data_IF_839040331587
#
_entry.id   IF_839040331587
#
_cell.length_a   1.000
_cell.length_b   1.000
_cell.length_c   1.000
_cell.angle_alpha   90.00
_cell.angle_beta   90.00
_cell.angle_gamma   90.00
#
_symmetry.space_group_name_H-M   'P 1'
#
loop_
_entity.id
_entity.type
_entity.pdbx_description
1 polymer ?
#
# COMPACT_ATOMS: atom_id res chain seq x y z
N UNK A 1 16.59 34.62 26.45
CA UNK A 1 16.02 33.43 26.16
C UNK A 1 14.30 32.63 25.58
N UNK A 2 13.32 34.39 25.57
CA UNK A 2 12.33 33.87 25.46
C UNK A 2 12.68 33.54 23.41
N UNK A 3 13.03 34.77 22.75
CA UNK A 3 13.20 34.42 21.58
C UNK A 3 13.71 33.29 20.70
N UNK A 4 14.77 32.32 21.41
CA UNK A 4 16.03 31.55 21.15
C UNK A 4 14.74 30.48 20.94
N UNK A 5 13.70 30.06 22.21
CA UNK A 5 12.64 29.26 22.50
C UNK A 5 11.73 29.40 20.99
N UNK A 6 11.56 30.25 20.82
CA UNK A 6 10.59 30.84 19.60
C UNK A 6 11.15 30.19 18.49
N UNK A 7 12.45 30.50 17.76
CA UNK A 7 13.26 30.08 17.27
C UNK A 7 13.25 28.07 16.53
N UNK A 8 13.58 27.70 18.23
CA UNK A 8 13.24 25.93 18.02
C UNK A 8 12.19 25.60 17.93
N UNK A 9 11.17 26.47 18.02
CA UNK A 9 9.51 25.51 17.76
C UNK A 9 9.34 25.84 16.50
N UNK A 10 10.41 26.83 15.45
CA UNK A 10 10.06 26.75 13.85
C UNK A 10 10.59 25.87 13.40
N UNK A 11 11.63 25.14 14.34
CA UNK A 11 12.37 24.36 13.08
C UNK A 11 11.74 22.62 13.47
N UNK A 12 10.57 22.62 14.82
CA UNK A 12 9.92 21.43 14.40
C UNK A 12 8.70 21.29 13.53
N UNK A 13 8.60 21.96 12.41
CA UNK A 13 7.45 21.91 11.01
C UNK A 13 8.55 20.68 10.33
N UNK A 14 7.76 19.79 10.45
CA UNK A 14 8.40 18.46 9.69
C UNK A 14 8.12 18.98 8.52
N UNK A 15 9.40 17.93 7.68
CA UNK A 15 9.69 18.00 6.51
C UNK A 15 8.45 16.78 5.91
N UNK A 16 7.47 17.67 5.15
CA UNK A 16 6.16 16.71 4.66
C UNK A 16 7.43 16.27 3.52
N UNK A 17 7.70 15.13 3.71
CA UNK A 17 7.94 14.54 2.24
C UNK A 17 6.73 14.27 1.29
N UNK A 18 6.62 15.02 0.85
CA UNK A 18 6.45 14.42 -0.64
C UNK A 18 6.96 13.82 -1.43
N UNK A 19 6.06 12.96 -2.14
CA UNK A 19 6.48 11.71 -2.52
C UNK A 19 5.84 11.67 -4.20
N UNK A 20 6.44 11.28 -5.12
CA UNK A 20 6.21 11.22 -6.62
C UNK A 20 6.01 9.38 -6.52
N UNK A 21 5.76 8.74 -7.32
CA UNK A 21 5.69 7.57 -8.02
C UNK A 21 6.61 7.23 -8.81
N UNK A 22 7.60 6.33 -8.74
CA UNK A 22 8.10 5.25 -9.82
C UNK A 22 7.20 4.09 -9.78
N UNK A 23 6.45 3.97 -10.63
CA UNK A 23 5.98 2.56 -11.06
C UNK A 23 5.87 1.93 -12.18
N UNK A 24 5.92 1.01 -12.33
CA UNK A 24 5.68 -0.10 -13.65
C UNK A 24 4.61 -0.41 -13.77
N UNK A 25 4.02 0.14 -14.70
CA UNK A 25 2.27 -0.87 -15.62
C UNK A 25 2.63 -1.77 -16.20
N UNK A 26 1.98 -3.03 -16.35
CA UNK A 26 2.22 -3.86 -17.26
C UNK A 26 0.88 -4.99 -16.80
N UNK A 27 0.44 -5.27 -18.26
CA UNK A 27 -0.60 -5.47 -18.72
C UNK A 27 -0.46 -6.80 -19.07
N UNK A 28 -0.68 -8.17 -18.55
CA UNK A 28 -0.87 -9.39 -19.23
C UNK A 28 -2.10 -9.77 -19.92
N UNK A 29 -1.99 -9.95 -20.74
CA UNK A 29 -3.38 -10.50 -22.30
C UNK A 29 -3.17 -12.13 -21.69
N UNK A 30 -2.18 -12.91 -21.63
CA UNK A 30 -2.39 -14.39 -21.41
C UNK A 30 -3.73 -15.31 -21.89
N UNK A 31 -4.39 -14.66 -21.17
CA UNK A 31 -5.80 -15.08 -20.62
C UNK A 31 -6.83 -15.22 -21.46
N UNK A 32 -6.24 -13.78 -22.49
CA UNK A 32 -7.62 -13.48 -23.82
C UNK A 32 -7.27 -14.72 -25.00
N UNK A 33 -8.73 -15.10 -25.79
CA UNK A 33 -8.50 -16.03 -27.27
C UNK A 33 -7.73 -15.18 -27.80
N UNK A 34 -7.99 -13.95 -28.05
CA UNK A 34 -7.46 -13.26 -29.05
C UNK A 34 -7.09 -11.72 -29.11
N UNK A 35 -6.13 -11.77 -28.54
CA UNK A 35 -5.84 -9.86 -28.05
C UNK A 35 -5.47 -9.11 -29.24
N UNK A 36 -5.72 -8.19 -29.04
CA UNK A 36 -5.68 -7.00 -30.10
C UNK A 36 -4.42 -6.19 -29.24
N UNK A 37 -3.22 -6.43 -29.99
CA UNK A 37 -1.57 -6.19 -29.06
C UNK A 37 -1.61 -5.14 -28.64
N UNK A 38 -2.08 -3.99 -30.00
CA UNK A 38 -2.21 -2.61 -30.06
C UNK A 38 -2.70 -1.73 -29.16
N UNK A 39 -3.94 -2.53 -28.94
CA UNK A 39 -4.87 -1.74 -27.91
C UNK A 39 -4.24 -1.79 -26.36
N UNK A 40 -3.64 -3.25 -26.16
CA UNK A 40 -2.91 -3.42 -24.66
C UNK A 40 -1.70 -2.50 -24.74
N UNK A 41 -0.72 -2.20 -25.64
CA UNK A 41 0.50 -1.04 -25.59
C UNK A 41 -0.12 0.07 -25.41
N UNK A 42 -0.85 0.97 -26.30
CA UNK A 42 -1.27 1.82 -25.99
C UNK A 42 -1.78 2.04 -24.80
N UNK A 43 -2.76 1.22 -24.15
CA UNK A 43 -3.35 1.50 -22.44
C UNK A 43 -2.08 1.46 -21.67
N UNK A 44 -1.06 0.32 -21.83
CA UNK A 44 -0.13 -0.05 -21.05
C UNK A 44 0.71 1.24 -20.37
N UNK A 45 1.27 2.20 -22.11
CA UNK A 45 1.73 3.69 -22.25
C UNK A 45 0.95 4.24 -21.37
N UNK A 46 -0.30 4.50 -21.70
CA UNK A 46 -1.10 5.63 -21.32
C UNK A 46 -1.15 5.59 -19.60
N UNK A 47 -1.56 4.18 -19.20
CA UNK A 47 -1.14 4.20 -17.76
C UNK A 47 -0.25 4.50 -17.14
N UNK A 48 1.21 4.33 -17.50
CA UNK A 48 2.49 4.63 -17.41
C UNK A 48 2.79 5.52 -17.03
N UNK A 49 2.40 6.85 -18.33
CA UNK A 49 2.30 8.35 -17.91
C UNK A 49 1.58 8.83 -17.21
N UNK A 50 0.30 8.58 -17.06
CA UNK A 50 -0.87 8.80 -16.17
C UNK A 50 0.16 8.66 -14.50
N UNK A 51 0.48 7.52 -14.55
CA UNK A 51 0.85 7.20 -13.34
C UNK A 51 2.14 8.14 -12.70
N UNK A 52 2.98 8.64 -13.50
CA UNK A 52 4.55 8.71 -13.34
C UNK A 52 4.83 9.93 -13.92
N UNK A 53 3.41 10.16 -14.36
CA UNK A 53 3.57 12.01 -14.99
C UNK A 53 2.68 13.43 -14.16
N UNK A 54 1.47 12.31 -13.24
CA UNK A 54 0.53 13.10 -13.05
C UNK A 54 1.22 13.84 -11.64
N UNK A 55 0.67 14.71 -11.42
CA UNK A 55 1.29 15.40 -10.25
C UNK A 55 0.03 14.79 -9.04
N UNK A 56 0.53 13.83 -7.85
CA UNK A 56 -0.22 13.36 -6.96
C UNK A 56 -0.16 14.29 -5.67
N UNK A 57 0.85 14.98 -5.79
CA UNK A 57 1.55 15.89 -4.12
C UNK A 57 1.67 17.29 -4.45
N UNK A 58 1.61 17.67 -5.10
CA UNK A 58 1.72 19.48 -5.73
C UNK A 58 3.36 19.43 -5.59
N UNK A 59 4.44 18.79 -5.49
CA UNK A 59 5.49 18.83 -4.70
C UNK A 59 6.57 18.23 -5.96
N UNK A 60 7.53 19.12 -6.31
CA UNK A 60 8.54 18.95 -7.05
C UNK A 60 9.36 17.92 -6.58
N UNK A 61 9.60 17.09 -6.49
CA UNK A 61 10.83 16.00 -6.17
C UNK A 61 12.06 15.44 -6.97
N UNK A 62 13.02 14.89 -6.28
CA UNK A 62 14.14 14.40 -7.32
C UNK A 62 13.24 12.90 -7.36
N UNK A 63 14.16 12.22 -8.34
CA UNK A 63 14.06 10.49 -8.59
C UNK A 63 14.13 9.85 -8.26
N UNK A 64 15.42 9.92 -7.13
CA UNK A 64 15.68 9.06 -5.93
C UNK A 64 14.68 9.07 -4.33
N UNK A 65 13.48 10.34 -4.72
CA UNK A 65 12.79 10.59 -3.48
C UNK A 65 11.40 10.08 -3.68
N UNK A 66 11.40 9.23 -5.59
CA UNK A 66 10.28 8.40 -5.56
C UNK A 66 9.90 7.07 -5.28
N UNK A 67 8.77 6.89 -4.67
CA UNK A 67 8.25 5.43 -4.17
C UNK A 67 8.29 4.44 -5.28
N UNK A 68 8.92 3.39 -5.18
CA UNK A 68 8.85 2.00 -5.94
C UNK A 68 7.91 1.29 -6.09
N UNK A 69 6.94 1.40 -6.97
CA UNK A 69 5.78 0.43 -7.05
C UNK A 69 5.50 -0.30 -8.63
N UNK A 70 4.17 -0.82 -8.54
CA UNK A 70 4.23 -2.26 -9.57
C UNK A 70 2.46 -1.87 -9.58
N UNK A 71 2.00 -1.97 -10.73
CA UNK A 71 0.87 -2.36 -10.97
C UNK A 71 0.70 -3.31 -12.49
N UNK A 72 0.16 -4.56 -11.79
CA UNK A 72 0.27 -5.50 -12.89
C UNK A 72 -1.35 -6.23 -13.02
N UNK A 73 -1.98 -5.91 -13.90
CA UNK A 73 -3.24 -5.98 -14.67
C UNK A 73 -3.25 -7.03 -15.73
N UNK A 74 -4.14 -8.18 -15.14
CA UNK A 74 -4.19 -9.20 -15.89
C UNK A 74 -5.61 -9.35 -16.00
N UNK A 75 -5.83 -9.08 -17.50
CA UNK A 75 -7.10 -9.57 -18.63
C UNK A 75 -7.94 -10.59 -18.87
N UNK A 76 -9.08 -11.14 -17.98
CA UNK A 76 -9.76 -12.23 -18.24
C UNK A 76 -10.58 -12.18 -19.33
N UNK A 77 -10.98 -10.99 -20.04
CA UNK A 77 -12.13 -10.98 -20.87
C UNK A 77 -12.08 -9.30 -21.48
N UNK A 78 -12.74 -9.68 -22.77
CA UNK A 78 -12.79 -8.20 -23.88
C UNK A 78 -14.32 -8.01 -23.96
N UNK A 79 -14.19 -7.06 -24.12
CA UNK A 79 -16.26 -6.84 -25.39
C UNK A 79 -15.98 -5.46 -25.74
N UNK A 80 -15.19 -4.98 -27.30
CA UNK A 80 -15.16 -3.41 -27.58
C UNK A 80 -14.07 -3.31 -26.95
N UNK A 81 -14.52 -2.15 -26.22
CA UNK A 81 -14.20 -0.96 -25.47
C UNK A 81 -14.33 -1.19 -23.62
N UNK A 82 -14.46 -2.50 -23.30
CA UNK A 82 -14.55 -3.03 -22.04
C UNK A 82 -13.51 -3.89 -22.01
N UNK A 83 -13.11 -3.89 -20.65
CA UNK A 83 -12.00 -4.64 -20.06
C UNK A 83 -13.01 -5.39 -18.44
N UNK A 84 -12.47 -6.63 -18.77
CA UNK A 84 -12.66 -7.51 -17.18
C UNK A 84 -11.18 -7.86 -17.20
N UNK A 85 -10.85 -7.53 -15.68
CA UNK A 85 -9.45 -8.22 -15.30
C UNK A 85 -9.55 -7.87 -13.74
N UNK A 86 -8.32 -8.32 -13.53
CA UNK A 86 -7.34 -8.36 -11.78
C UNK A 86 -6.47 -7.24 -12.01
N UNK A 87 -6.33 -6.29 -10.85
CA UNK A 87 -4.92 -5.90 -10.87
C UNK A 87 -4.19 -6.03 -9.73
N UNK A 88 -3.10 -6.46 -9.66
CA UNK A 88 -1.95 -6.64 -8.35
C UNK A 88 -1.08 -5.21 -8.42
N UNK A 89 -1.09 -4.90 -7.42
CA UNK A 89 -0.81 -3.39 -6.76
C UNK A 89 0.29 -3.45 -5.71
N UNK A 90 1.53 -3.26 -5.73
CA UNK A 90 2.60 -3.40 -4.81
C UNK A 90 3.39 -1.83 -4.84
N UNK A 91 3.88 -1.83 -3.71
CA UNK A 91 4.62 -0.81 -3.51
C UNK A 91 5.92 -1.20 -2.00
N UNK A 92 7.46 -0.58 -1.98
CA UNK A 92 7.98 -0.55 -1.16
C UNK A 92 9.00 0.37 -0.97
N UNK A 93 9.28 0.30 0.07
CA UNK A 93 9.93 1.16 0.72
C UNK A 93 12.04 1.03 0.55
N UNK A 94 12.66 1.82 0.60
CA UNK A 94 14.11 1.65 0.59
C UNK A 94 13.88 1.85 2.57
N UNK A 95 15.02 0.97 2.80
CA UNK A 95 15.56 1.21 4.43
C UNK A 95 16.53 1.69 4.35
N UNK A 96 16.48 2.96 5.62
CA UNK A 96 17.46 3.83 5.97
C UNK A 96 18.66 3.33 5.60
N UNK A 97 19.74 3.83 5.22
CA UNK A 97 20.96 3.54 4.65
C UNK A 97 21.32 2.04 4.34
N UNK A 98 20.57 1.24 3.44
CA UNK A 98 20.43 0.03 3.56
C UNK A 98 19.96 0.01 1.24
N UNK A 99 20.41 -1.36 1.08
CA UNK A 99 20.00 -1.24 -0.65
C UNK A 99 18.89 -2.04 -0.62
N UNK A 100 18.71 -2.69 0.79
CA UNK A 100 16.78 -3.47 1.36
C UNK A 100 16.12 -2.76 1.04
N UNK A 101 14.89 -2.86 -0.41
CA UNK A 101 13.76 -2.63 -0.36
C UNK A 101 12.56 -3.48 0.68
N UNK A 102 12.09 -2.79 1.21
CA UNK A 102 10.68 -3.59 2.12
C UNK A 102 9.53 -3.66 1.48
N UNK A 103 8.45 -4.12 1.29
CA UNK A 103 7.54 -4.14 0.63
C UNK A 103 6.78 -4.01 1.72
N UNK A 104 5.83 -2.62 1.26
CA UNK A 104 4.82 -1.73 2.15
C UNK A 104 3.06 -2.29 1.68
N UNK A 105 2.64 -2.37 0.36
CA UNK A 105 2.06 -2.91 -0.31
C UNK A 105 1.85 -3.79 -0.97
N UNK A 106 1.07 -4.96 -0.80
CA UNK A 106 0.81 -6.39 -1.99
C UNK A 106 -0.32 -6.72 -2.02
N UNK A 107 -1.18 -6.30 -2.38
CA UNK A 107 -2.81 -6.15 -2.15
C UNK A 107 -3.32 -6.66 -4.26
N UNK A 108 -4.09 -7.93 -4.71
CA UNK A 108 -4.64 -8.65 -5.80
C UNK A 108 -6.30 -7.91 -5.42
N UNK A 109 -6.29 -7.04 -6.26
CA UNK A 109 -7.93 -6.21 -6.49
C UNK A 109 -8.55 -7.46 -7.74
N UNK A 110 -10.03 -7.95 -7.41
CA UNK A 110 -10.13 -8.80 -8.21
C UNK A 110 -11.26 -8.40 -9.13
N UNK A 111 -11.72 -6.97 -8.42
CA UNK A 111 -13.01 -6.05 -9.29
C UNK A 111 -12.21 -4.98 -9.93
N UNK A 112 -11.75 -5.15 -11.26
CA UNK A 112 -11.07 -4.32 -11.80
C UNK A 112 -11.69 -4.22 -13.41
N UNK A 113 -12.99 -3.62 -13.43
CA UNK A 113 -13.57 -3.75 -14.74
C UNK A 113 -13.47 -2.54 -15.34
N UNK A 114 -13.40 -1.93 -16.59
CA UNK A 114 -13.42 -0.88 -16.86
C UNK A 114 -12.93 -0.74 -18.04
N UNK A 115 -13.46 0.48 -18.98
CA UNK A 115 -13.79 0.86 -20.01
C UNK A 115 -12.38 1.77 -20.86
N UNK A 116 -12.15 1.68 -21.84
CA UNK A 116 -10.35 2.35 -22.62
C UNK A 116 -11.05 2.22 -23.81
N UNK A 117 -10.91 3.92 -24.28
CA UNK A 117 -11.01 4.10 -25.84
C UNK A 117 -9.30 4.52 -26.00
N UNK A 118 -8.52 4.31 -27.04
CA UNK A 118 -7.44 4.35 -27.16
C UNK A 118 -7.39 5.89 -27.95
N UNK A 119 -6.04 6.45 -27.28
CA UNK A 119 -5.49 7.74 -27.79
C UNK A 119 -7.14 8.93 -26.68
N UNK A 120 -7.79 7.99 -25.91
CA UNK A 120 -8.94 8.95 -24.84
C UNK A 120 -8.06 9.93 -23.92
N UNK A 121 -7.31 10.43 -23.17
CA UNK A 121 -7.00 11.34 -22.40
C UNK A 121 -7.00 10.57 -21.13
N UNK A 122 -6.57 10.16 -20.30
CA UNK A 122 -6.72 9.67 -18.88
C UNK A 122 -6.53 11.16 -17.75
N UNK A 123 -7.50 11.75 -17.53
CA UNK A 123 -7.56 13.23 -16.45
C UNK A 123 -8.05 12.59 -15.19
N UNK A 124 -6.77 13.22 -14.60
CA UNK A 124 -8.14 12.86 -12.67
C UNK A 124 -8.25 14.09 -12.10
N UNK A 125 -9.54 13.79 -11.55
CA UNK A 125 -10.33 14.86 -10.83
C UNK A 125 -10.11 13.86 -9.27
N UNK A 126 -10.11 14.72 -7.94
CA UNK A 126 -10.51 13.84 -7.32
C UNK A 126 -11.94 14.21 -6.91
N UNK A 127 -12.39 14.90 -7.07
CA UNK A 127 -14.08 15.44 -6.77
C UNK A 127 -14.85 15.16 -7.40
N UNK A 128 -14.84 14.31 -9.18
CA UNK A 128 -15.56 14.04 -9.80
C UNK A 128 -15.54 12.46 -10.71
N UNK A 129 -15.94 11.71 -10.42
CA UNK A 129 -16.16 10.68 -11.09
C UNK A 129 -16.12 10.37 -12.68
N UNK A 130 -14.72 10.27 -13.49
CA UNK A 130 -15.30 9.98 -15.33
C UNK A 130 -15.33 8.89 -16.10
N UNK A 131 -14.14 8.11 -15.24
CA UNK A 131 -13.62 6.72 -15.40
C UNK A 131 -13.37 5.66 -14.47
N UNK A 132 -13.84 4.41 -14.57
CA UNK A 132 -13.56 3.70 -13.40
C UNK A 132 -12.22 3.41 -13.73
N UNK A 133 -11.37 3.75 -14.90
CA UNK A 133 -10.13 2.76 -14.95
C UNK A 133 -9.13 4.10 -14.10
N UNK A 134 -9.54 5.48 -14.49
CA UNK A 134 -8.76 6.62 -13.67
C UNK A 134 -9.35 6.39 -12.11
N UNK A 135 -10.21 6.05 -11.69
CA UNK A 135 -10.38 6.52 -10.31
C UNK A 135 -9.98 4.80 -9.57
N UNK A 136 -10.00 4.13 -10.35
CA UNK A 136 -8.88 2.20 -9.50
C UNK A 136 -7.41 2.77 -9.91
N UNK A 137 -6.84 3.19 -10.65
CA UNK A 137 -5.69 3.45 -10.48
C UNK A 137 -4.91 4.73 -9.76
N UNK A 138 -6.18 6.02 -10.12
CA UNK A 138 -5.39 7.00 -8.73
C UNK A 138 -6.16 6.91 -7.37
N UNK A 139 -7.15 5.79 -6.88
CA UNK A 139 -6.96 5.55 -5.96
C UNK A 139 -5.93 4.86 -5.25
N UNK A 140 -5.18 3.32 -5.87
CA UNK A 140 -4.22 3.24 -5.31
C UNK A 140 -2.86 3.68 -5.43
N UNK A 141 -2.69 5.09 -6.31
CA UNK A 141 -1.63 6.03 -6.10
C UNK A 141 -1.92 6.66 -5.02
N UNK A 142 -2.86 7.21 -4.50
CA UNK A 142 -2.84 7.69 -2.96
C UNK A 142 -3.32 7.10 -2.06
N UNK A 143 -3.75 5.23 -2.00
CA UNK A 143 -3.35 4.25 -1.07
C UNK A 143 -1.60 3.89 -0.42
N UNK A 144 -1.14 3.90 -1.69
CA UNK A 144 0.44 3.93 -1.90
C UNK A 144 1.32 4.77 -1.29
N UNK A 145 0.78 6.31 -1.42
CA UNK A 145 1.38 7.34 -0.62
C UNK A 145 0.73 7.36 0.74
N UNK A 146 -0.09 7.20 1.18
CA UNK A 146 -0.95 7.25 2.46
C UNK A 146 -0.10 6.40 3.32
N UNK A 147 0.06 4.36 2.88
CA UNK A 147 0.94 4.23 3.67
C UNK A 147 2.29 4.31 3.10
N UNK A 148 3.09 4.73 2.40
CA UNK A 148 4.74 5.15 2.62
C UNK A 148 4.71 6.20 3.71
N UNK A 149 3.85 7.24 3.53
CA UNK A 149 3.84 8.64 4.04
C UNK A 149 3.63 7.86 5.70
N UNK A 150 2.78 6.89 6.03
CA UNK A 150 2.88 6.37 7.66
C UNK A 150 4.05 5.58 8.10
N UNK A 151 5.43 4.75 7.16
CA UNK A 151 5.95 4.33 7.20
C UNK A 151 7.10 5.22 8.08
N UNK A 152 7.35 6.47 7.54
CA UNK A 152 7.84 7.09 8.11
C UNK A 152 7.70 8.14 9.36
N UNK A 153 6.72 8.24 9.51
CA UNK A 153 5.90 9.31 10.73
C UNK A 153 4.25 8.71 10.83
N UNK A 154 3.99 8.51 12.17
CA UNK A 154 2.50 7.60 12.59
C UNK A 154 1.66 8.84 11.62
N UNK A 155 0.46 8.95 11.23
CA UNK A 155 -0.59 9.95 10.52
C UNK A 155 -0.19 10.51 9.45
N UNK A 156 1.46 10.64 8.96
CA UNK A 156 1.20 11.12 8.05
C UNK A 156 0.93 11.34 7.00
N UNK A 157 0.43 9.67 6.26
CA UNK A 157 -0.44 9.34 5.31
C UNK A 157 -1.73 9.64 5.42
N UNK A 158 -2.43 10.77 6.46
CA UNK A 158 -3.67 11.09 6.31
C UNK A 158 -4.10 11.74 5.14
N UNK A 159 -3.62 12.95 4.66
CA UNK A 159 -4.12 13.60 3.53
C UNK A 159 -4.32 13.14 2.01
N UNK A 160 -3.62 11.77 2.24
CA UNK A 160 -3.74 11.15 0.91
C UNK A 160 -4.97 10.11 1.13
N UNK A 161 -4.87 9.57 2.66
CA UNK A 161 -5.98 8.57 2.95
C UNK A 161 -7.59 9.46 2.28
N UNK A 162 -7.23 10.47 2.88
CA UNK A 162 -9.08 11.08 2.54
C UNK A 162 -9.01 11.59 1.28
N UNK A 163 -8.00 11.72 0.34
CA UNK A 163 -8.41 11.72 -0.81
C UNK A 163 -8.80 10.50 -1.79
N UNK A 164 -7.91 9.35 -1.55
CA UNK A 164 -8.32 7.92 -1.47
C UNK A 164 -9.95 7.78 -1.15
N UNK A 165 -10.21 8.43 -0.12
CA UNK A 165 -11.31 8.07 0.48
C UNK A 165 -12.67 8.88 -0.23
N UNK A 166 -12.22 10.08 -0.80
CA UNK A 166 -12.84 10.76 -1.49
C UNK A 166 -13.41 10.14 -2.76
N UNK A 167 -12.21 9.54 -3.70
CA UNK A 167 -12.15 8.98 -4.56
C UNK A 167 -12.75 7.81 -4.41
N UNK A 168 -13.26 7.14 -3.32
CA UNK A 168 -14.26 5.77 -3.25
C UNK A 168 -15.29 6.53 -3.33
N UNK A 169 -15.71 7.17 -2.41
CA UNK A 169 -16.53 7.87 -2.64
C UNK A 169 -17.67 8.32 -3.62
N UNK A 170 -16.57 9.38 -4.65
CA UNK A 170 -17.09 9.61 -5.62
C UNK A 170 -17.43 8.72 -6.74
N UNK A 171 -16.60 7.64 -6.95
CA UNK A 171 -16.49 6.19 -7.91
C UNK A 171 -18.03 5.56 -7.42
N UNK A 172 -18.32 5.05 -6.31
CA UNK A 172 -20.08 4.52 -6.13
C UNK A 172 -20.97 5.15 -7.15
N UNK A 173 -21.18 6.46 -7.76
CA UNK A 173 -21.64 6.67 -8.69
C UNK A 173 -21.71 5.99 -9.82
N UNK A 174 -20.42 5.32 -10.08
CA UNK A 174 -19.99 5.02 -11.54
C UNK A 174 -20.92 3.18 -11.51
N UNK A 175 -21.19 2.89 -10.83
CA UNK A 175 -21.77 1.39 -10.98
C UNK A 175 -20.85 0.10 -10.93
N UNK A 176 -19.68 -0.16 -10.52
CA UNK A 176 -18.45 -0.71 -11.03
C UNK A 176 -19.10 -1.48 -9.51
N UNK A 177 -17.83 -2.75 -9.45
CA UNK A 177 -18.15 -3.43 -8.39
C UNK A 177 -16.45 -2.98 -7.71
N UNK A 178 -16.71 -2.83 -6.14
CA UNK A 178 -15.57 -2.60 -5.42
C UNK A 178 -15.55 -1.52 -4.51
N UNK A 179 -16.51 -0.44 -4.86
CA UNK A 179 -16.61 0.77 -4.45
C UNK A 179 -17.94 0.60 -3.41
N UNK A 180 -18.59 -0.08 -3.36
CA UNK A 180 -19.48 -0.24 -2.45
C UNK A 180 -19.74 -1.39 -1.66
N UNK A 181 -20.00 -1.31 0.39
CA UNK A 181 -20.47 -1.88 0.80
C UNK A 181 -20.86 -3.52 0.50
N UNK A 182 -21.84 -3.44 -0.46
CA UNK A 182 -22.62 -4.46 -1.10
C UNK A 182 -21.61 -5.33 -1.82
N UNK A 183 -20.76 -4.99 -2.36
CA UNK A 183 -19.91 -5.17 -3.30
C UNK A 183 -18.78 -6.98 -2.45
N UNK A 184 -18.47 -6.83 -1.43
CA UNK A 184 -18.19 -8.12 -0.89
C UNK A 184 -17.24 -7.32 0.44
N UNK A 185 -16.89 -8.00 0.98
CA UNK A 185 -16.10 -8.19 2.77
C UNK A 185 -14.56 -7.33 2.41
N UNK A 186 -13.99 -7.37 1.09
CA UNK A 186 -12.28 -7.57 0.84
C UNK A 186 -12.44 -6.28 -0.63
N UNK A 187 -13.03 -5.49 -0.58
CA UNK A 187 -13.03 -4.74 -1.65
C UNK A 187 -12.23 -2.93 -1.09
N UNK A 188 -11.89 -2.55 -2.29
CA UNK A 188 -11.59 -1.18 -2.25
C UNK A 188 -12.76 0.13 -0.93
N UNK A 189 -13.90 0.08 -1.00
CA UNK A 189 -14.56 0.44 -0.06
C UNK A 189 -14.21 -0.03 1.65
N UNK A 190 -13.92 -1.13 1.93
CA UNK A 190 -13.36 -1.77 3.12
C UNK A 190 -12.35 -1.46 3.29
N UNK A 191 -11.46 -1.35 2.40
CA UNK A 191 -9.74 -0.98 2.49
C UNK A 191 -9.65 0.33 2.89
N UNK A 192 -9.95 0.93 2.67
CA UNK A 192 -9.96 2.96 2.59
C UNK A 192 -10.47 2.87 4.06
N UNK A 193 -11.51 2.95 4.18
CA UNK A 193 -12.37 3.14 5.33
C UNK A 193 -11.91 2.23 7.16
N UNK A 194 -10.80 0.87 6.38
CA UNK A 194 -10.57 0.49 7.66
C UNK A 194 -9.23 0.84 7.85
N UNK A 195 -8.85 1.88 6.95
CA UNK A 195 -7.55 2.29 7.56
C UNK A 195 -7.67 3.71 7.80
N UNK A 196 -8.81 4.63 7.57
CA UNK A 196 -8.79 5.57 8.08
C UNK A 196 -9.39 5.26 9.38
N UNK A 197 -10.27 4.40 9.86
CA UNK A 197 -11.04 4.45 10.82
C UNK A 197 -10.34 4.06 12.25
N UNK A 198 -10.27 4.58 13.34
CA UNK A 198 -9.60 4.86 13.92
C UNK A 198 -9.39 3.36 15.41
N UNK A 199 -10.46 2.74 14.81
CA UNK A 199 -10.83 0.96 15.59
C UNK A 199 -9.14 0.82 15.10
N UNK A 200 -8.88 1.14 13.85
CA UNK A 200 -7.66 0.47 13.23
C UNK A 200 -6.21 0.84 13.61
N UNK A 201 -6.43 2.23 14.22
CA UNK A 201 -5.10 2.94 14.30
C UNK A 201 -3.72 1.88 15.00
N UNK A 202 -3.76 1.24 15.54
CA UNK A 202 -3.17 0.05 16.19
C UNK A 202 -2.28 -0.62 14.76
N UNK A 203 -2.90 -0.75 13.86
CA UNK A 203 -1.89 -1.33 12.63
C UNK A 203 -1.22 -0.38 12.12
N UNK A 204 -1.93 1.07 11.94
CA UNK A 204 -0.79 2.08 11.45
C UNK A 204 0.37 2.40 12.12
N UNK A 205 0.23 2.24 13.61
CA UNK A 205 1.17 2.28 14.37
C UNK A 205 2.19 1.16 14.53
N UNK A 206 1.53 -0.31 14.21
CA UNK A 206 2.33 -1.17 13.87
C UNK A 206 3.13 -1.02 12.15
N UNK A 207 2.91 -0.56 11.49
CA UNK A 207 3.48 -0.72 10.08
C UNK A 207 4.82 0.33 10.65
N UNK A 208 4.46 1.87 11.30
CA UNK A 208 5.57 2.78 11.50
C UNK A 208 6.97 2.38 12.74
N UNK A 209 6.10 1.34 13.73
CA UNK A 209 7.05 1.01 14.53
C UNK A 209 7.98 -0.38 13.66
N UNK A 210 6.97 -1.17 13.17
CA UNK A 210 7.75 -1.95 12.17
C UNK A 210 8.98 -1.14 11.36
N UNK A 211 8.65 -0.63 10.45
CA UNK A 211 9.60 0.01 9.21
C UNK A 211 10.70 0.90 9.79
N UNK A 212 10.66 1.59 11.25
CA UNK A 212 11.47 2.41 12.42
C UNK A 212 12.49 1.16 12.64
N UNK A 213 11.90 -0.14 13.36
CA UNK A 213 12.91 -1.09 13.63
C UNK A 213 13.87 -1.82 12.91
N UNK A 214 13.20 -1.64 11.48
CA UNK A 214 13.90 -1.87 10.01
C UNK A 214 15.28 -0.55 9.78
N UNK A 215 14.86 0.22 9.87
CA UNK A 215 15.90 1.60 9.83
C UNK A 215 16.71 1.40 10.74
N UNK A 216 16.54 0.85 11.74
CA UNK A 216 17.92 0.40 13.21
C UNK A 216 18.66 -0.68 13.03
N UNK A 217 18.30 -1.58 11.85
CA UNK A 217 19.09 -2.77 12.08
C UNK A 217 20.40 -2.49 11.32
N UNK A 218 20.82 -1.44 10.45
CA UNK A 218 22.34 -1.14 10.42
C UNK A 218 23.32 -1.12 11.66
N UNK A 219 22.60 -0.55 12.39
CA UNK A 219 23.11 -0.09 13.91
C UNK A 219 23.36 -1.16 14.78
N UNK A 220 21.97 -1.55 15.09
CA UNK A 220 22.50 -2.58 16.10
C UNK A 220 20.53 -3.69 15.87
N UNK A 221 20.91 -4.90 15.05
CA UNK A 221 20.34 -5.98 14.47
C UNK A 221 19.48 -6.59 15.84
N UNK A 222 19.92 -6.82 17.06
CA UNK A 222 19.18 -6.81 18.58
C UNK A 222 18.32 -6.51 18.65
N UNK A 223 18.42 -4.71 19.33
CA UNK A 223 17.50 -4.43 19.25
C UNK A 223 16.46 -3.38 18.02
N UNK A 224 16.72 -3.99 16.66
CA UNK A 224 16.23 -3.60 15.93
C UNK A 224 14.83 -4.59 15.46
N UNK A 225 15.60 -6.34 15.74
CA UNK A 225 14.38 -7.33 15.84
C UNK A 225 13.48 -7.26 17.06
N UNK A 226 13.77 -6.99 18.36
CA UNK A 226 12.81 -6.53 19.27
C UNK A 226 11.91 -5.42 19.73
N UNK A 227 12.55 -4.66 18.79
CA UNK A 227 11.34 -3.09 18.14
C UNK A 227 10.69 -3.89 16.97
N UNK A 228 10.92 -4.69 15.80
CA UNK A 228 10.07 -5.32 15.22
C UNK A 228 9.13 -6.08 15.75
N UNK A 229 9.47 -7.05 16.76
CA UNK A 229 8.89 -7.67 17.92
C UNK A 229 7.45 -7.10 18.42
N UNK A 230 7.88 -6.36 19.33
CA UNK A 230 7.02 -5.29 19.89
C UNK A 230 6.27 -4.69 19.10
N UNK A 231 6.16 -4.31 17.97
CA UNK A 231 5.22 -3.64 16.33
C UNK A 231 4.55 -4.53 16.18
N UNK A 232 4.73 -6.22 16.27
CA UNK A 232 3.96 -7.06 15.70
C UNK A 232 3.44 -7.60 16.98
N UNK A 233 3.80 -7.80 18.07
CA UNK A 233 2.67 -7.72 19.54
C UNK A 233 1.34 -6.76 19.14
N UNK A 234 1.62 -5.48 18.90
CA UNK A 234 1.04 -4.51 18.75
C UNK A 234 -0.24 -5.31 18.10
N UNK A 235 -0.39 -6.08 16.46
CA UNK A 235 -1.26 -6.53 16.05
C UNK A 235 -2.35 -7.86 16.54
N UNK A 236 -1.70 -8.44 17.41
CA UNK A 236 -2.27 -9.08 18.78
C UNK A 236 -3.41 -8.38 19.32
N UNK A 237 -3.36 -6.92 19.60
CA UNK A 237 -4.48 -6.36 20.55
C UNK A 237 -5.16 -6.17 19.42
N UNK A 238 -4.61 -5.36 18.26
CA UNK A 238 -5.84 -5.36 17.22
C UNK A 238 -6.75 -6.58 17.52
N UNK A 239 -6.10 -7.50 16.38
CA UNK A 239 -6.80 -8.92 16.41
C UNK A 239 -8.06 -9.25 17.63
N UNK A 240 -7.79 -9.18 18.76
CA UNK A 240 -8.44 -9.33 20.35
C UNK A 240 -9.72 -8.18 20.19
N UNK A 241 -9.75 -7.19 19.16
CA UNK A 241 -10.67 -6.27 19.27
C UNK A 241 -11.49 -6.63 17.95
N UNK A 242 -10.45 -6.94 16.79
CA UNK A 242 -11.45 -6.86 15.36
C UNK A 242 -10.62 -8.44 15.02
N UNK A 243 -11.12 -9.56 15.60
CA UNK A 243 -10.72 -10.93 14.73
C UNK A 243 -10.82 -10.56 12.97
N UNK A 244 -9.92 -11.55 12.35
CA UNK A 244 -10.13 -11.24 11.13
C UNK A 244 -10.52 -10.35 9.77
N UNK A 245 -10.24 -9.11 10.20
CA UNK A 245 -9.72 -7.77 9.88
C UNK A 245 -9.16 -8.15 8.32
N UNK A 246 -9.84 -7.30 7.70
CA UNK A 246 -9.66 -7.21 6.48
C UNK A 246 -7.67 -6.42 5.90
N UNK A 247 -7.84 -5.19 6.46
CA UNK A 247 -6.12 -4.70 6.79
C UNK A 247 -5.14 -5.31 7.13
N UNK A 248 -5.84 -6.33 8.34
CA UNK A 248 -4.22 -6.97 8.89
C UNK A 248 -4.01 -8.08 7.92
N UNK A 249 -5.10 -8.69 7.25
CA UNK A 249 -4.60 -9.36 6.09
C UNK A 249 -3.48 -8.74 4.77
N UNK A 250 -4.32 -7.54 4.47
CA UNK A 250 -3.51 -6.79 4.08
C UNK A 250 -1.94 -6.46 4.40
N UNK A 251 -1.88 -6.20 5.29
CA UNK A 251 -0.48 -6.37 5.90
C UNK A 251 0.21 -7.24 6.02
N UNK A 252 -0.18 -8.77 6.09
CA UNK A 252 -0.14 -10.07 6.29
C UNK A 252 0.78 -10.41 4.50
N UNK A 253 0.10 -10.19 3.93
CA UNK A 253 0.32 -10.18 2.06
C UNK A 253 1.61 -9.44 2.04
N UNK A 254 1.81 -8.74 2.13
CA UNK A 254 3.04 -7.88 1.97
C UNK A 254 4.12 -8.22 2.77
N UNK A 255 4.21 -8.41 4.25
CA UNK A 255 4.85 -8.65 5.16
C UNK A 255 5.53 -9.91 5.62
N UNK A 256 4.91 -11.01 5.60
CA UNK A 256 4.77 -12.38 5.79
C UNK A 256 6.16 -13.10 5.75
N UNK A 257 6.86 -12.75 4.14
CA UNK A 257 7.86 -13.23 4.01
C UNK A 257 8.95 -12.51 4.40
N UNK A 258 8.96 -11.37 4.67
CA UNK A 258 10.23 -10.37 5.31
C UNK A 258 10.44 -10.89 6.71
N UNK A 259 8.56 -11.04 7.64
CA UNK A 259 8.64 -11.71 8.97
C UNK A 259 9.79 -12.72 9.15
N UNK A 260 9.07 -13.73 8.32
CA UNK A 260 9.87 -14.94 8.17
C UNK A 260 11.78 -14.56 7.70
N UNK A 261 11.94 -14.22 7.14
CA UNK A 261 13.70 -13.28 7.23
C UNK A 261 14.20 -13.07 8.01
N UNK A 262 13.42 -11.78 8.72
CA UNK A 262 14.06 -11.13 10.02
C UNK A 262 14.40 -12.66 11.30
N UNK A 263 13.44 -13.26 11.26
CA UNK A 263 13.18 -13.48 12.84
C UNK A 263 14.49 -15.09 11.97
N UNK A 264 14.34 -15.75 11.12
CA UNK A 264 15.15 -16.43 10.72
C UNK A 264 16.65 -16.01 10.99
N UNK A 265 16.90 -15.19 10.69
CA UNK A 265 18.31 -14.87 10.60
C UNK A 265 18.64 -14.55 11.63
N UNK A 266 20.65 -14.70 12.47
CA UNK A 266 20.87 -14.04 13.76
C UNK A 266 20.77 -12.18 13.48
N UNK A 267 20.90 -11.60 15.02
CA UNK A 267 21.23 -12.18 16.28
C UNK A 267 19.38 -13.06 17.00
N UNK A 268 19.57 -14.28 17.91
CA UNK A 268 18.60 -14.97 18.27
C UNK A 268 18.25 -13.74 19.64
N UNK A 269 16.65 -13.92 19.50
CA UNK A 269 16.02 -13.30 20.71
C UNK A 269 15.07 -14.17 21.06
N UNK A 270 13.86 -14.01 22.28
CA UNK A 270 12.78 -14.47 22.22
C UNK A 270 12.13 -14.56 21.56
N UNK A 271 11.39 -15.29 21.08
CA UNK A 271 10.25 -15.05 19.64
C UNK A 271 9.20 -16.07 20.22
N UNK A 272 9.14 -16.57 21.39
CA UNK A 272 7.82 -17.62 21.63
C UNK A 272 6.34 -16.91 21.35
N UNK A 273 6.77 -15.84 22.20
CA UNK A 273 5.27 -14.51 22.17
C UNK A 273 4.82 -14.61 20.85
N UNK A 274 5.84 -13.89 20.18
CA UNK A 274 5.42 -13.79 18.29
C UNK A 274 4.74 -14.81 18.04
N UNK A 275 5.86 -16.35 18.05
CA UNK A 275 5.07 -16.92 17.35
C UNK A 275 3.76 -16.82 17.87
N UNK A 276 2.96 -17.18 18.59
CA UNK A 276 1.97 -17.69 19.03
C UNK A 276 1.09 -16.66 18.75
N UNK A 277 1.39 -15.30 18.97
CA UNK A 277 0.71 -13.62 18.08
C UNK A 277 0.62 -14.58 17.02
N UNK A 278 1.68 -13.97 15.89
CA UNK A 278 1.47 -14.43 14.29
C UNK A 278 1.07 -15.55 13.93
N UNK A 279 0.64 -16.78 15.29
CA UNK A 279 -0.34 -18.34 14.87
C UNK A 279 -1.76 -17.55 14.47
N UNK A 280 -1.92 -17.16 16.07
CA UNK A 280 -3.57 -16.60 16.06
C UNK A 280 -3.63 -15.37 15.55
N UNK A 281 -3.18 -14.24 14.66
CA UNK A 281 -3.35 -13.44 14.15
C UNK A 281 -3.57 -13.54 12.51
N UNK A 282 -2.66 -14.33 12.06
CA UNK A 282 -2.28 -14.65 10.50
C UNK A 282 -2.37 -16.33 10.52
N UNK A 283 -3.13 -17.35 11.07
CA UNK A 283 -3.05 -18.76 11.09
C UNK A 283 -3.21 -19.17 9.51
N UNK A 284 -3.29 -18.65 8.47
CA UNK A 284 -3.06 -18.64 6.96
C UNK A 284 -1.50 -18.86 6.56
N UNK A 285 -1.09 -17.89 7.37
CA UNK A 285 0.65 -18.65 7.57
C UNK A 285 1.54 -19.15 8.38
N UNK A 286 0.91 -19.68 9.03
CA UNK A 286 1.42 -20.78 9.79
C UNK A 286 2.10 -21.79 9.56
N UNK A 287 2.42 -21.86 8.45
CA UNK A 287 3.76 -22.96 7.84
C UNK A 287 4.61 -22.19 7.90
N UNK A 288 4.91 -20.91 7.39
CA UNK A 288 5.72 -20.19 7.36
C UNK A 288 6.47 -19.67 8.75
N UNK A 289 5.25 -19.34 9.77
CA UNK A 289 5.62 -19.13 10.97
C UNK A 289 6.53 -19.71 11.83
N UNK A 290 6.24 -21.20 11.45
CA UNK A 290 6.99 -22.58 11.91
C UNK A 290 8.25 -22.52 11.10
N UNK A 291 8.97 -21.84 10.24
CA UNK A 291 10.12 -21.51 9.49
C UNK A 291 11.02 -20.60 10.22
N UNK A 292 10.53 -19.32 11.59
CA UNK A 292 10.75 -18.97 12.85
C UNK A 292 12.06 -19.65 13.79
N UNK A 293 13.34 -19.51 13.22
CA UNK A 293 13.97 -19.80 14.30
C UNK A 293 14.70 -18.88 15.68
N UNK A 294 15.25 -18.02 15.25
CA UNK A 294 15.85 -17.14 16.06
C UNK A 294 15.62 -15.42 16.62
#
# INVERSE_FOLDING_TARGET
>A
MNKLVTLLVFLSFGFVQAQQLNCTVTINTERLTNPNNQVFKTLQTALSEFVNKTDWTGSVLKQNERINCSMYITLSSNSSDQFTGTIQVQSSRLIFNSTYSSPVLNYNDKDFNFRYTEYEPLLFNPNTYDSNLVSVISFYCYMILGMDADTFQMGAGNPYLQTAQNIANVAQQGGFKGWNQSDGLQNRYYLINDMIAPTYSDLRQTTYAYHTGLDAMTLDQKAAKEKIKNALLLIGKLNSVKPNAFITRVFFDAKSDEIVSIFSGGPSIPITDLTDVLNKVSPLNSTKWSQIKY
#
